data_IF_287417736041
#
_entry.id   IF_287417736041
#
_cell.length_a   1.000
_cell.length_b   1.000
_cell.length_c   1.000
_cell.angle_alpha   90.00
_cell.angle_beta   90.00
_cell.angle_gamma   90.00
#
_symmetry.space_group_name_H-M   'P 1'
#
loop_
_entity.id
_entity.type
_entity.pdbx_description
1 polymer ?
#
# COMPACT_ATOMS: atom_id res chain seq x y z
N UNK A 1 39.09 0.03 32.64
CA UNK A 1 38.87 -1.53 32.47
C UNK A 1 37.75 -1.81 31.33
N UNK A 2 38.45 -2.44 29.98
CA UNK A 2 36.71 -2.60 29.44
C UNK A 2 37.01 -3.71 29.21
N UNK A 3 35.89 -4.61 29.71
CA UNK A 3 35.61 -5.87 29.95
C UNK A 3 34.89 -6.15 28.25
N UNK A 4 35.83 -6.98 27.75
CA UNK A 4 35.65 -7.61 26.56
C UNK A 4 35.08 -8.68 26.51
N UNK A 5 34.14 -8.64 25.58
CA UNK A 5 32.83 -9.86 25.59
C UNK A 5 33.62 -10.89 25.34
N UNK A 6 32.99 -11.98 26.33
CA UNK A 6 33.59 -13.36 26.27
C UNK A 6 33.26 -14.12 24.94
N UNK A 7 34.34 -15.10 24.47
CA UNK A 7 34.02 -15.65 23.20
C UNK A 7 32.50 -16.53 23.50
N UNK A 8 32.14 -17.02 24.32
CA UNK A 8 30.55 -17.59 24.48
C UNK A 8 29.76 -16.53 24.15
N UNK A 9 29.76 -14.83 24.68
CA UNK A 9 29.26 -14.10 24.02
C UNK A 9 29.19 -13.34 22.84
N UNK A 10 30.62 -13.50 22.04
CA UNK A 10 30.92 -12.91 20.63
C UNK A 10 29.72 -14.43 19.59
N UNK A 11 30.14 -15.74 19.96
CA UNK A 11 29.61 -16.87 19.61
C UNK A 11 27.95 -16.48 19.62
N UNK A 12 27.64 -16.01 20.62
CA UNK A 12 26.40 -16.07 20.95
C UNK A 12 25.08 -15.05 19.89
N UNK A 13 25.99 -13.35 20.29
CA UNK A 13 25.53 -12.53 19.01
C UNK A 13 25.78 -12.81 17.65
N UNK A 14 27.04 -13.77 17.27
CA UNK A 14 27.45 -13.91 15.90
C UNK A 14 25.91 -14.88 15.25
N UNK A 15 25.52 -15.92 16.07
CA UNK A 15 24.47 -17.16 15.78
C UNK A 15 22.95 -16.13 16.16
N UNK A 16 22.59 -15.00 16.49
CA UNK A 16 21.39 -14.46 16.52
C UNK A 16 21.48 -13.28 15.31
N UNK A 17 22.67 -12.88 15.08
CA UNK A 17 22.71 -12.40 13.95
C UNK A 17 22.45 -13.02 12.81
N UNK A 18 23.00 -14.18 12.37
CA UNK A 18 23.19 -14.63 11.56
C UNK A 18 21.72 -15.44 11.06
N UNK A 19 20.98 -15.91 12.56
CA UNK A 19 19.33 -16.40 12.64
C UNK A 19 18.70 -15.25 12.18
N UNK A 20 18.58 -14.14 12.56
CA UNK A 20 17.58 -12.92 12.08
C UNK A 20 18.04 -12.63 10.48
N UNK A 21 19.36 -12.19 10.19
CA UNK A 21 19.85 -12.32 8.67
C UNK A 21 18.28 -13.55 7.37
N UNK A 22 18.76 -14.64 8.25
CA UNK A 22 18.05 -15.85 7.72
C UNK A 22 16.72 -15.64 7.92
N UNK A 23 16.31 -15.34 8.74
CA UNK A 23 14.72 -14.90 9.13
C UNK A 23 14.12 -13.62 8.28
N UNK A 24 15.01 -12.67 8.20
CA UNK A 24 14.63 -11.46 7.47
C UNK A 24 14.62 -11.52 5.69
N UNK A 25 15.23 -12.84 5.16
CA UNK A 25 15.69 -12.96 3.70
C UNK A 25 14.24 -13.93 3.74
N UNK A 26 14.25 -14.68 4.48
CA UNK A 26 12.82 -15.82 4.28
C UNK A 26 11.33 -15.08 4.18
N UNK A 27 11.48 -13.96 5.68
CA UNK A 27 10.32 -13.02 5.32
C UNK A 27 10.11 -11.86 4.14
N UNK A 28 11.19 -11.63 3.30
CA UNK A 28 11.59 -10.74 2.42
C UNK A 28 11.02 -11.65 0.93
N UNK A 29 11.84 -12.67 0.61
CA UNK A 29 10.71 -13.95 -0.17
C UNK A 29 9.70 -14.36 -0.02
N UNK A 30 8.75 -14.45 0.91
CA UNK A 30 7.73 -14.52 1.11
C UNK A 30 6.64 -13.60 1.06
N UNK A 31 7.13 -12.46 1.20
CA UNK A 31 6.14 -10.69 1.14
C UNK A 31 6.39 -10.88 -0.16
N UNK A 32 7.29 -10.86 -1.09
CA UNK A 32 7.63 -10.53 -2.70
C UNK A 32 6.88 -11.40 -3.25
N UNK A 33 6.63 -12.84 -3.03
CA UNK A 33 6.22 -14.30 -3.69
C UNK A 33 4.57 -13.37 -3.29
N UNK A 34 4.08 -12.87 -2.15
CA UNK A 34 2.64 -12.87 -1.71
C UNK A 34 2.18 -11.25 -2.60
N UNK A 35 3.37 -10.25 -2.50
CA UNK A 35 2.67 -9.45 -3.40
C UNK A 35 2.86 -9.58 -5.44
N UNK A 36 3.87 -10.58 -5.55
CA UNK A 36 3.37 -10.79 -6.43
C UNK A 36 2.73 -11.53 -7.20
N UNK A 37 2.06 -12.27 -6.37
CA UNK A 37 0.17 -12.98 -6.23
C UNK A 37 -0.92 -11.52 -6.49
N UNK A 38 -0.95 -10.85 -5.96
CA UNK A 38 -1.74 -9.87 -5.42
C UNK A 38 -1.45 -8.74 -6.79
N UNK A 39 -0.28 -8.47 -7.26
CA UNK A 39 -0.15 -7.79 -8.37
C UNK A 39 -0.53 -8.47 -9.72
N UNK A 40 -0.30 -9.60 -10.03
CA UNK A 40 -1.00 -10.63 -10.96
C UNK A 40 -2.55 -10.35 -11.25
N UNK A 41 -3.13 -10.78 -10.18
CA UNK A 41 -4.30 -10.35 -9.51
C UNK A 41 -5.20 -8.96 -10.48
N UNK A 42 -4.42 -7.59 -9.85
CA UNK A 42 -4.48 -6.47 -9.94
C UNK A 42 -3.76 -6.68 -11.74
N UNK A 43 -3.54 -6.85 -12.38
CA UNK A 43 -3.27 -7.11 -13.65
C UNK A 43 -1.62 -6.13 -13.90
N UNK A 44 -1.11 -6.25 -12.92
CA UNK A 44 0.65 -5.45 -13.12
C UNK A 44 1.50 -6.62 -14.19
N UNK A 45 1.70 -5.58 -15.30
CA UNK A 45 2.75 -6.08 -15.62
C UNK A 45 4.01 -6.46 -15.09
N UNK A 46 4.88 -7.28 -15.32
CA UNK A 46 6.13 -7.76 -14.59
C UNK A 46 6.09 -8.03 -13.74
N UNK A 47 6.40 -9.56 -12.88
CA UNK A 47 6.38 -9.70 -11.99
C UNK A 47 7.97 -9.69 -10.81
N UNK A 48 8.57 -9.07 -11.64
CA UNK A 48 10.24 -8.43 -11.09
C UNK A 48 9.77 -7.28 -10.29
N UNK A 49 8.37 -6.84 -10.21
CA UNK A 49 8.27 -5.13 -9.89
C UNK A 49 7.94 -6.07 -8.33
N UNK A 50 7.35 -6.64 -7.95
CA UNK A 50 6.91 -7.58 -6.50
C UNK A 50 8.50 -8.03 -5.78
N UNK A 51 9.54 -7.85 -6.64
CA UNK A 51 11.24 -7.95 -6.39
C UNK A 51 11.81 -7.39 -5.61
N UNK A 52 11.56 -6.35 -6.14
CA UNK A 52 12.38 -4.60 -5.91
C UNK A 52 12.37 -4.42 -4.34
N UNK A 53 13.16 -4.21 -3.53
CA UNK A 53 12.46 -3.34 -2.39
C UNK A 53 12.25 -1.99 -2.68
N UNK A 54 11.33 -1.76 -1.90
CA UNK A 54 10.77 -0.05 -2.02
C UNK A 54 10.17 -0.18 -3.22
N UNK A 55 10.50 -0.44 -3.85
CA UNK A 55 9.59 -0.26 -4.96
C UNK A 55 8.01 -1.04 -5.29
N UNK A 56 8.10 -2.99 -4.52
CA UNK A 56 6.94 -3.10 -4.11
C UNK A 56 6.51 -2.28 -3.24
N UNK A 57 6.54 -1.73 -2.45
CA UNK A 57 5.42 -1.13 -1.55
C UNK A 57 4.83 0.05 -2.16
N UNK A 58 5.38 0.69 -2.74
CA UNK A 58 5.23 2.10 -4.17
C UNK A 58 4.26 1.06 -5.15
N UNK A 59 4.47 0.48 -5.44
CA UNK A 59 3.30 -0.33 -6.48
C UNK A 59 2.33 -0.75 -5.22
N UNK A 60 2.28 -1.16 -4.10
CA UNK A 60 1.38 -1.64 -3.39
C UNK A 60 0.20 -0.28 -3.02
N UNK A 61 1.13 0.76 -3.23
CA UNK A 61 0.38 2.51 -2.19
C UNK A 61 -0.53 2.16 -3.70
N UNK A 62 0.24 2.37 -4.82
CA UNK A 62 -0.09 2.44 -5.85
C UNK A 62 -1.66 1.81 -6.24
N UNK A 63 -1.52 0.84 -6.25
CA UNK A 63 -3.01 -0.46 -6.26
C UNK A 63 -3.97 0.13 -5.14
N UNK A 64 -3.45 0.80 -3.86
CA UNK A 64 -3.94 1.20 -2.28
C UNK A 64 -4.92 2.52 -2.80
N UNK A 65 -4.59 3.19 -3.98
CA UNK A 65 -5.37 4.63 -4.40
C UNK A 65 -4.70 5.83 -3.91
N UNK A 66 -3.38 5.66 -2.65
CA UNK A 66 -2.45 6.19 -2.73
C UNK A 66 -0.91 6.96 -3.28
N UNK A 67 -0.54 7.47 -3.45
CA UNK A 67 0.77 8.18 -3.99
C UNK A 67 1.67 7.77 -3.58
N UNK A 68 2.15 6.74 -4.67
CA UNK A 68 3.35 5.88 -4.24
C UNK A 68 4.50 6.83 -3.84
N UNK A 69 4.44 8.09 -3.46
CA UNK A 69 6.16 8.41 -3.16
C UNK A 69 5.99 8.41 -1.75
N UNK A 70 4.36 8.47 -0.83
CA UNK A 70 4.19 8.26 0.23
C UNK A 70 5.50 7.85 0.92
N UNK A 71 6.12 6.40 0.01
CA UNK A 71 7.04 5.59 0.61
C UNK A 71 8.25 5.82 0.82
N UNK A 72 8.47 6.48 -0.25
CA UNK A 72 9.68 7.57 0.08
C UNK A 72 10.00 8.57 0.60
N UNK A 73 8.91 9.11 0.49
CA UNK A 73 8.83 10.15 1.89
C UNK A 73 9.06 9.53 3.51
N UNK A 74 8.39 8.48 3.60
CA UNK A 74 9.02 7.57 4.92
C UNK A 74 10.01 7.63 4.78
N UNK A 75 10.18 6.56 3.96
CA UNK A 75 12.14 6.29 4.20
C UNK A 75 12.89 7.46 4.37
N UNK A 76 12.93 8.64 3.67
CA UNK A 76 13.62 10.07 3.42
C UNK A 76 13.56 10.28 5.13
N UNK A 77 12.21 10.65 5.65
CA UNK A 77 12.23 10.89 6.65
C UNK A 77 12.46 10.30 7.56
N UNK A 78 12.06 8.95 7.80
CA UNK A 78 13.54 7.92 8.81
C UNK A 78 14.42 7.93 8.85
N UNK A 79 15.62 8.54 7.97
CA UNK A 79 16.47 8.27 7.49
C UNK A 79 17.31 10.04 8.33
N UNK A 80 16.62 10.53 7.78
CA UNK A 80 17.64 11.79 8.45
C UNK A 80 16.68 12.68 9.75
N UNK A 81 15.33 11.86 10.02
CA UNK A 81 15.06 12.33 11.70
C UNK A 81 14.98 11.30 12.48
N UNK A 82 14.92 9.69 12.21
CA UNK A 82 14.71 8.40 12.93
C UNK A 82 14.95 8.07 14.27
N UNK A 83 16.19 9.34 13.99
CA UNK A 83 17.71 8.73 15.15
C UNK A 83 16.74 9.82 16.32
N UNK A 84 15.83 10.88 15.99
CA UNK A 84 15.45 11.26 16.98
C UNK A 84 13.90 10.42 17.88
N UNK A 85 14.12 9.87 18.97
CA UNK A 85 12.89 9.24 19.80
C UNK A 85 11.36 9.38 19.07
N UNK A 86 11.09 10.56 19.62
CA UNK A 86 9.98 10.67 19.60
C UNK A 86 9.31 11.17 18.04
N UNK A 87 10.19 11.30 17.24
CA UNK A 87 10.23 12.00 15.85
C UNK A 87 10.25 10.65 14.89
N UNK A 88 10.75 9.66 15.64
CA UNK A 88 11.22 8.22 14.47
C UNK A 88 9.88 7.96 14.55
N UNK A 89 9.24 7.38 15.99
CA UNK A 89 8.21 7.04 16.52
C UNK A 89 6.89 7.17 15.61
N UNK A 90 6.68 8.82 15.79
CA UNK A 90 5.63 9.30 14.82
C UNK A 90 5.68 9.38 13.59
N UNK A 91 6.91 8.94 12.86
CA UNK A 91 7.43 8.93 11.60
C UNK A 91 6.86 7.13 10.93
N UNK A 92 7.22 6.52 11.42
CA UNK A 92 7.13 4.93 11.77
C UNK A 92 5.62 4.66 12.23
N UNK A 93 4.75 4.86 12.97
CA UNK A 93 3.16 5.09 12.98
C UNK A 93 2.64 5.84 11.64
N UNK A 94 3.00 6.96 11.35
CA UNK A 94 2.53 7.50 9.95
C UNK A 94 2.89 6.75 8.88
N UNK A 95 4.14 6.00 8.60
CA UNK A 95 4.21 4.87 7.48
C UNK A 95 3.63 3.50 7.46
N UNK A 96 3.30 3.42 8.61
CA UNK A 96 2.54 1.96 9.21
C UNK A 96 0.83 2.71 8.53
N UNK A 97 0.61 3.53 8.87
CA UNK A 97 -0.62 4.10 8.97
C UNK A 97 -0.59 4.04 7.31
N UNK A 98 -0.29 4.62 6.27
CA UNK A 98 0.06 4.40 4.92
C UNK A 98 -0.18 3.25 4.49
N UNK A 99 0.79 2.31 4.65
CA UNK A 99 0.63 0.86 4.03
C UNK A 99 -0.77 0.47 4.76
N UNK A 100 -1.20 0.56 5.62
CA UNK A 100 -2.42 0.47 6.33
C UNK A 100 -3.83 0.72 5.52
N UNK A 101 -3.84 1.53 5.04
CA UNK A 101 -5.02 2.34 4.19
C UNK A 101 -4.86 1.67 2.46
N UNK A 102 -3.72 1.30 2.18
CA UNK A 102 -3.01 0.89 1.26
C UNK A 102 -3.94 -0.30 0.86
N UNK A 103 -3.61 -1.37 2.31
CA UNK A 103 -3.94 -2.56 2.07
C UNK A 103 -5.90 -2.81 2.70
N UNK A 104 -6.30 -1.48 3.04
CA UNK A 104 -7.41 -1.40 3.29
C UNK A 104 -8.47 -1.15 1.63
N UNK A 105 -7.69 -0.14 1.09
CA UNK A 105 -8.29 -0.45 -0.41
C UNK A 105 -7.79 -1.43 -1.55
N UNK A 106 -6.86 -2.08 -1.03
CA UNK A 106 -6.65 -3.40 -1.87
C UNK A 106 -7.49 -4.58 -1.66
N UNK A 107 -7.96 -4.70 -0.11
CA UNK A 107 -8.57 -5.64 0.46
C UNK A 107 -9.77 -5.32 -0.38
N UNK A 108 -10.80 -4.03 -0.24
CA UNK A 108 -12.04 -3.71 -1.11
C UNK A 108 -11.84 -4.37 -2.19
N UNK A 109 -10.46 -4.15 -2.39
CA UNK A 109 -10.67 -4.41 -4.56
C UNK A 109 -10.70 -5.81 -4.96
N UNK A 110 -10.07 -6.75 -3.62
CA UNK A 110 -9.96 -8.35 -3.36
C UNK A 110 -11.60 -8.47 -2.69
N UNK A 111 -12.46 -7.87 -2.93
CA UNK A 111 -13.94 -8.18 -2.56
C UNK A 111 -13.88 -8.92 -1.09
N UNK A 112 -13.00 -7.91 -0.61
CA UNK A 112 -13.04 -8.34 1.33
C UNK A 112 -13.68 -7.16 2.23
N UNK A 113 -14.15 -7.77 3.11
CA UNK A 113 -14.80 -6.64 4.03
C UNK A 113 -13.57 -5.82 4.68
N UNK A 114 -13.98 -4.66 5.07
CA UNK A 114 -12.86 -3.89 6.18
C UNK A 114 -12.19 -4.51 7.32
N UNK A 115 -13.21 -5.62 7.93
CA UNK A 115 -12.81 -6.53 9.13
C UNK A 115 -11.55 -6.72 8.97
N UNK A 116 -11.43 -7.44 7.69
CA UNK A 116 -9.90 -8.30 7.28
C UNK A 116 -8.50 -7.31 7.41
N UNK A 117 -8.78 -5.82 7.56
CA UNK A 117 -7.96 -5.55 7.85
C UNK A 117 -7.06 -5.03 9.43
N UNK A 118 -7.67 -6.17 10.31
CA UNK A 118 -7.69 -6.29 11.60
C UNK A 118 -5.96 -7.61 11.40
N UNK A 119 -6.41 -8.60 10.53
CA UNK A 119 -5.59 -9.43 10.13
C UNK A 119 -4.51 -8.58 9.97
N UNK A 120 -3.72 -7.76 8.76
CA UNK A 120 -3.05 -7.50 8.02
C UNK A 120 -2.57 -5.98 9.84
N UNK A 121 -3.33 -5.49 10.19
CA UNK A 121 -2.83 -5.01 11.14
C UNK A 121 -1.72 -5.75 12.48
N UNK A 122 -2.18 -7.02 12.48
CA UNK A 122 -1.27 -8.15 13.40
C UNK A 122 -0.68 -9.13 12.60
N UNK A 123 -0.78 -9.67 11.45
CA UNK A 123 -0.15 -10.47 10.69
C UNK A 123 -0.70 -10.34 9.39
N UNK A 124 0.56 -8.33 8.67
CA UNK A 124 0.46 -8.02 7.53
C UNK A 124 0.95 -9.28 6.51
N UNK A 125 1.74 -10.40 6.68
CA UNK A 125 2.45 -11.62 6.11
C UNK A 125 1.38 -12.34 5.83
N UNK A 126 0.72 -12.79 6.52
CA UNK A 126 -0.52 -14.30 6.57
C UNK A 126 -1.65 -13.15 5.63
N UNK A 127 -2.25 -12.12 6.04
CA UNK A 127 -2.99 -10.86 5.26
C UNK A 127 -2.56 -11.55 3.50
N UNK A 128 -1.42 -11.15 3.06
CA UNK A 128 -0.99 -10.92 2.01
C UNK A 128 -1.10 -12.18 1.39
N UNK A 129 -0.43 -13.41 2.16
CA UNK A 129 -0.30 -14.82 1.51
C UNK A 129 -1.53 -15.41 1.63
N UNK A 130 -3.14 -15.08 2.41
CA UNK A 130 -4.31 -15.47 1.88
C UNK A 130 -5.04 -14.65 0.98
N UNK A 131 -4.53 -13.07 0.66
CA UNK A 131 -5.35 -12.80 -0.32
C UNK A 131 -4.39 -12.82 -1.79
N UNK A 132 -3.23 -13.36 -1.78
CA UNK A 132 -2.53 -13.54 -2.96
C UNK A 132 -2.77 -15.26 -3.53
N UNK A 133 -3.31 -15.90 -2.71
CA UNK A 133 -3.45 -17.05 -3.19
C UNK A 133 -5.17 -17.25 -3.21
N UNK A 134 -5.98 -16.81 -2.45
CA UNK A 134 -7.41 -17.16 -2.55
C UNK A 134 -7.97 -16.93 -3.77
N UNK A 135 -9.27 -17.27 -4.04
CA UNK A 135 -10.19 -17.05 -5.62
C UNK A 135 -10.16 -15.62 -5.68
N UNK A 136 -10.17 -14.59 -4.80
CA UNK A 136 -10.59 -13.24 -5.00
C UNK A 136 -10.09 -12.76 -6.18
N UNK A 137 -11.33 -11.91 -7.03
CA UNK A 137 -10.89 -11.35 -8.29
C UNK A 137 -10.67 -9.78 -7.91
N UNK A 138 -9.45 -9.50 -8.48
CA UNK A 138 -9.49 -7.71 -8.76
C UNK A 138 -10.78 -6.84 -9.47
N UNK A 139 -11.34 -6.09 -8.30
CA UNK A 139 -12.82 -5.25 -8.61
C UNK A 139 -12.38 -3.67 -8.14
N UNK A 140 -12.17 -2.76 -9.86
CA UNK A 140 -11.87 -1.47 -9.66
C UNK A 140 -13.39 -0.62 -9.38
N UNK A 141 -14.67 -1.15 -9.85
CA UNK A 141 -15.78 -0.89 -9.41
C UNK A 141 -16.10 -0.37 -7.82
N UNK A 142 -15.05 0.31 -6.91
CA UNK A 142 -15.89 0.53 -5.57
C UNK A 142 -15.54 1.87 -5.31
N UNK A 143 -16.20 2.42 -4.72
CA UNK A 143 -16.62 3.92 -4.08
C UNK A 143 -14.94 4.55 -3.92
N UNK A 144 -14.65 5.78 -4.66
CA UNK A 144 -13.72 6.69 -4.22
C UNK A 144 -13.25 7.02 -2.69
N UNK A 145 -11.75 6.54 -2.53
CA UNK A 145 -10.96 6.30 -1.63
C UNK A 145 -11.46 7.99 -1.30
N UNK A 146 -11.28 8.18 0.43
CA UNK A 146 -11.48 9.40 1.08
C UNK A 146 -10.61 10.35 0.65
N UNK A 147 -9.31 10.03 0.17
CA UNK A 147 -8.34 11.29 0.20
C UNK A 147 -8.35 11.21 -1.91
N UNK A 148 -9.45 10.75 -2.18
CA UNK A 148 -9.41 10.88 -3.64
C UNK A 148 -9.17 12.53 -4.33
N UNK A 149 -9.53 13.27 -3.59
CA UNK A 149 -9.46 14.89 -3.52
C UNK A 149 -7.75 15.21 -3.38
N UNK A 150 -7.74 14.18 -2.27
CA UNK A 150 -6.20 15.22 -1.51
C UNK A 150 -5.38 15.18 -2.51
N UNK A 151 -4.46 15.90 -2.80
CA UNK A 151 -3.25 16.29 -3.77
C UNK A 151 -2.19 15.91 -2.92
N UNK A 152 -1.84 15.60 -1.69
CA UNK A 152 -0.67 14.68 -1.41
C UNK A 152 -0.92 13.07 -1.14
N UNK A 153 -2.31 12.82 -0.45
CA UNK A 153 -2.37 11.64 -0.48
C UNK A 153 -2.38 10.50 -1.77
N UNK A 154 -3.36 11.00 -2.43
CA UNK A 154 -3.95 10.66 -3.56
C UNK A 154 -2.96 10.71 -5.01
N UNK A 155 -3.14 9.25 -5.62
CA UNK A 155 -2.59 8.77 -6.85
C UNK A 155 -2.65 9.12 -7.70
N UNK A 156 -1.75 10.33 -8.65
CA UNK A 156 -2.01 10.61 -9.46
C UNK A 156 -0.94 10.81 -10.83
N UNK A 157 0.02 9.55 -9.88
CA UNK A 157 0.89 9.15 -11.44
C UNK A 157 0.52 7.97 -12.77
N UNK A 158 1.04 7.85 -13.38
CA UNK A 158 0.73 7.01 -14.43
C UNK A 158 2.04 5.99 -14.62
N UNK A 159 2.08 5.16 -15.00
CA UNK A 159 2.77 4.22 -15.12
C UNK A 159 3.04 3.20 -15.66
N UNK A 160 3.83 2.63 -16.60
CA UNK A 160 3.82 1.79 -17.53
C UNK A 160 3.54 0.16 -16.84
N UNK A 161 2.67 -0.12 -17.49
CA UNK A 161 2.92 -1.75 -17.37
C UNK A 161 1.49 -1.68 -15.75
N UNK A 162 0.89 -0.51 -15.29
CA UNK A 162 0.34 -0.80 -14.15
C UNK A 162 -0.95 -0.19 -14.40
N UNK A 163 -2.12 -0.78 -13.99
CA UNK A 163 -3.62 -0.52 -14.70
C UNK A 163 -4.13 0.69 -14.39
N UNK A 164 -4.58 1.49 -14.52
CA UNK A 164 -5.67 2.69 -13.77
C UNK A 164 -6.43 2.30 -12.88
N UNK A 165 -6.59 2.99 -11.25
CA UNK A 165 -7.26 2.05 -10.48
C UNK A 165 -8.83 2.56 -10.28
N UNK A 166 -8.58 3.69 -10.91
CA UNK A 166 -10.48 4.20 -11.31
C UNK A 166 -10.93 3.31 -12.19
N UNK A 167 -12.08 2.82 -12.08
CA UNK A 167 -12.91 2.72 -13.15
C UNK A 167 -13.08 3.49 -14.61
N UNK A 168 -13.07 2.65 -15.48
CA UNK A 168 -13.66 3.30 -17.21
C UNK A 168 -14.37 4.74 -17.31
N UNK A 169 -15.15 4.06 -16.10
CA UNK A 169 -16.67 5.40 -16.28
C UNK A 169 -16.46 6.26 -15.27
N UNK A 170 -15.51 6.25 -14.60
CA UNK A 170 -15.31 7.30 -13.03
C UNK A 170 -15.83 5.83 -11.73
N UNK A 171 -15.52 6.49 -10.35
CA UNK A 171 -16.02 6.28 -9.76
C UNK A 171 -17.61 5.71 -9.61
N UNK A 172 -18.06 4.83 -8.91
CA UNK A 172 -19.62 4.73 -8.35
C UNK A 172 -19.63 6.18 -7.24
N UNK A 173 -21.17 6.57 -7.20
CA UNK A 173 -21.58 7.33 -6.41
C UNK A 173 -21.31 6.93 -5.05
N UNK A 174 -20.41 7.41 -4.08
CA UNK A 174 -20.61 7.19 -2.52
C UNK A 174 -21.79 7.90 -2.21
N UNK A 175 -22.75 7.08 -1.72
CA UNK A 175 -24.41 7.56 -0.91
C UNK A 175 -23.82 8.45 0.03
N UNK A 176 -22.40 8.35 0.92
CA UNK A 176 -22.25 9.02 2.72
C UNK A 176 -21.44 10.58 1.90
N UNK A 177 -20.58 10.51 0.84
CA UNK A 177 -19.63 11.65 0.83
C UNK A 177 -19.63 12.38 -0.83
N UNK A 178 -20.54 11.73 -1.54
CA UNK A 178 -21.25 11.94 -3.04
C UNK A 178 -22.33 12.39 -3.20
N UNK A 179 -23.06 13.01 -3.72
CA UNK A 179 -24.39 12.83 -4.10
C UNK A 179 -24.54 12.24 -4.97
N UNK A 180 -25.79 11.81 -5.61
CA UNK A 180 -26.28 10.89 -6.46
C UNK A 180 -26.19 11.48 -7.96
N UNK A 181 -25.77 11.28 -9.36
CA UNK A 181 -25.34 11.89 -10.23
C UNK A 181 -26.81 12.63 -10.74
N UNK A 182 -26.99 14.08 -10.99
CA UNK A 182 -27.87 14.95 -10.52
C UNK A 182 -28.47 15.14 -9.91
N UNK A 183 -27.98 14.95 -8.87
CA UNK A 183 -28.96 15.95 -7.19
C UNK A 183 -27.70 17.38 -7.20
N UNK A 184 -26.88 17.54 -7.73
CA UNK A 184 -26.58 19.09 -8.17
C UNK A 184 -27.34 19.83 -9.35
N UNK A 185 -27.70 20.59 -9.33
CA UNK A 185 -27.64 21.84 -10.57
C UNK A 185 -26.43 21.85 -10.94
N UNK A 186 -26.09 22.13 -12.47
CA UNK A 186 -25.27 22.81 -12.94
C UNK A 186 -24.96 23.97 -12.37
N UNK A 187 -23.34 24.60 -12.01
CA UNK A 187 -23.73 25.68 -11.77
C UNK A 187 -24.40 26.50 -12.85
N UNK A 188 -24.93 28.01 -12.66
CA UNK A 188 -25.66 28.74 -13.16
C UNK A 188 -24.80 29.45 -14.26
N UNK A 189 -24.69 29.10 -15.76
CA UNK A 189 -23.56 28.95 -16.62
C UNK A 189 -23.17 27.56 -17.45
N UNK A 190 -22.90 27.00 -17.04
CA UNK A 190 -22.35 25.52 -17.70
C UNK A 190 -23.25 25.26 -19.06
N UNK A 191 -22.91 25.48 -20.03
CA UNK A 191 -23.88 25.14 -21.40
C UNK A 191 -22.68 23.88 -21.69
N UNK A 192 -23.05 22.57 -21.26
CA UNK A 192 -23.08 21.70 -21.99
C UNK A 192 -21.49 21.95 -23.19
N UNK A 193 -20.74 21.04 -24.06
CA UNK A 193 -20.21 21.12 -25.63
C UNK A 193 -21.09 20.50 -26.36
N UNK A 194 -21.52 21.32 -27.43
CA UNK A 194 -22.26 20.85 -28.49
C UNK A 194 -21.92 19.06 -29.04
N UNK A 195 -22.64 18.63 -28.75
CA UNK A 195 -22.10 17.31 -29.58
C UNK A 195 -22.05 16.26 -28.35
N UNK A 196 -22.69 15.69 -27.49
CA UNK A 196 -22.87 15.12 -26.48
C UNK A 196 -23.93 14.82 -26.07
N UNK A 197 -25.02 13.70 -27.08
CA UNK A 197 -26.19 13.67 -26.98
C UNK A 197 -26.26 11.72 -26.93
#
# INVERSE_FOLDING_TARGET
MYDYPDGTAIALYAGLAIFWFIFAIAAYVLTSVFMMKIFEKAGVQGKWRAWVPIYNFMVFSKLGDLSPWLILIAIGASILLGWIPVLGSIIGIAAFVVTLLAAWRVGLKLQKEPVWLILYFFLSIVWLGILGFDKSRWNTAIPAAPWANNGFLSDRTVWAGIPSQAPAGGYPANPVTQPAPGAYPPPAGYEPPAGYT
#
